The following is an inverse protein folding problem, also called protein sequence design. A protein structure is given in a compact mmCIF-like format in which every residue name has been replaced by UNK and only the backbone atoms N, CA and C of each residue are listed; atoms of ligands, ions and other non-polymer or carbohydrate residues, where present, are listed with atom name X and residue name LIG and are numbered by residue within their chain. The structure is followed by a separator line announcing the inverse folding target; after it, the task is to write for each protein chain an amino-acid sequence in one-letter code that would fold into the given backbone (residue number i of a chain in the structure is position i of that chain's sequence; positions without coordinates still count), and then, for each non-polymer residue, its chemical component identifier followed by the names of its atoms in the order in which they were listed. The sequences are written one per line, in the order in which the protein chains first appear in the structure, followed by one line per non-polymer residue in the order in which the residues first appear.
data_IF_878149775536
#
_entry.id   IF_878149775536
#
_cell.length_a   1.000
_cell.length_b   1.000
_cell.length_c   1.000
_cell.angle_alpha   90.00
_cell.angle_beta   90.00
_cell.angle_gamma   90.00
#
_symmetry.space_group_name_H-M   'P 1'
#
loop_
_entity.id
_entity.type
_entity.pdbx_description
1 polymer ?
#
# COMPACT_ATOMS: atom_id res chain seq x y z
N UNK A 1 1.99 -17.91 -5.35
CA UNK A 1 2.06 -17.24 -6.63
C UNK A 1 3.23 -16.38 -6.31
N UNK A 2 3.63 -15.00 -5.51
CA UNK A 2 4.32 -13.69 -5.75
C UNK A 2 5.42 -15.02 -5.50
N UNK A 3 6.04 -15.38 -4.07
CA UNK A 3 6.87 -16.16 -3.39
C UNK A 3 7.75 -16.86 -4.37
N UNK A 4 7.27 -17.74 -5.19
CA UNK A 4 7.45 -18.41 -6.22
C UNK A 4 7.90 -18.02 -7.28
N UNK A 5 8.06 -16.66 -7.71
CA UNK A 5 7.92 -16.29 -9.14
C UNK A 5 9.53 -16.38 -9.07
N UNK A 6 10.22 -16.55 -10.59
CA UNK A 6 11.57 -16.34 -11.14
C UNK A 6 11.95 -14.89 -11.55
N UNK A 7 10.32 -13.76 -11.65
CA UNK A 7 11.22 -12.78 -12.30
C UNK A 7 10.37 -11.78 -11.31
N UNK A 8 11.01 -10.31 -11.69
CA UNK A 8 10.97 -9.33 -10.26
C UNK A 8 10.86 -8.23 -10.83
N UNK A 9 10.59 -7.12 -10.21
CA UNK A 9 9.58 -7.10 -9.25
C UNK A 9 8.26 -7.87 -9.20
N UNK A 10 7.43 -8.48 -8.24
CA UNK A 10 6.24 -9.00 -8.45
C UNK A 10 5.16 -7.51 -7.76
N UNK A 11 4.07 -7.15 -8.01
CA UNK A 11 3.59 -5.99 -8.04
C UNK A 11 2.10 -6.91 -7.18
N UNK A 12 2.27 -6.78 -5.81
CA UNK A 12 0.51 -7.24 -5.07
C UNK A 12 0.29 -6.24 -4.99
N UNK A 13 -1.17 -6.05 -5.19
CA UNK A 13 -2.28 -4.71 -5.26
C UNK A 13 -3.60 -5.09 -3.90
N UNK A 14 -2.96 -4.24 -2.91
CA UNK A 14 -4.17 -4.58 -1.89
C UNK A 14 -5.18 -3.35 -2.37
N UNK A 15 -6.29 -3.98 -2.45
CA UNK A 15 -7.79 -3.45 -2.90
C UNK A 15 -9.21 -3.44 -2.32
N UNK A 16 -8.51 -3.88 -0.38
CA UNK A 16 -9.78 -3.21 0.69
C UNK A 16 -9.14 -2.23 0.97
N UNK A 17 -8.32 -1.39 1.03
CA UNK A 17 -7.31 -0.69 1.95
C UNK A 17 -7.49 0.63 1.16
N UNK A 18 -7.47 0.40 -0.55
CA UNK A 18 -7.61 1.81 -1.36
C UNK A 18 -7.87 3.69 -0.75
N UNK A 19 -6.94 3.94 -0.08
CA UNK A 19 -6.98 5.62 0.27
C UNK A 19 -7.82 6.24 -1.00
N UNK A 20 -7.63 5.94 -1.91
CA UNK A 20 -8.32 6.27 -3.53
C UNK A 20 -9.93 5.98 -3.32
N UNK A 21 -10.04 5.09 -2.85
CA UNK A 21 -11.56 4.93 -2.08
C UNK A 21 -11.85 5.35 -0.65
N UNK A 22 -11.42 6.36 -0.54
CA UNK A 22 -11.54 6.90 0.98
C UNK A 22 -11.27 5.59 2.14
N UNK A 23 -10.77 4.78 1.88
CA UNK A 23 -9.96 4.01 2.92
C UNK A 23 -9.21 4.65 3.81
N UNK A 24 -8.98 4.35 5.21
CA UNK A 24 -7.85 4.47 5.96
C UNK A 24 -6.49 4.39 5.47
N UNK A 25 -5.65 3.26 4.81
CA UNK A 25 -4.90 3.04 4.04
C UNK A 25 -3.61 2.34 5.53
N UNK A 26 -4.45 2.27 6.36
CA UNK A 26 -3.91 1.59 7.51
C UNK A 26 -3.47 -0.04 7.79
N UNK A 27 -4.23 -1.01 6.87
CA UNK A 27 -4.28 -2.22 7.23
C UNK A 27 -2.75 -3.06 7.11
N UNK A 28 -2.69 -3.45 7.94
CA UNK A 28 -1.50 -4.07 8.03
C UNK A 28 -1.51 -5.86 7.47
N UNK A 29 -2.50 -5.90 6.96
CA UNK A 29 -3.26 -8.05 6.54
C UNK A 29 -1.76 -8.01 5.37
N UNK A 30 -1.28 -7.56 4.23
CA UNK A 30 -0.47 -7.63 3.60
C UNK A 30 0.91 -7.78 4.16
N UNK A 31 1.42 -7.09 5.19
CA UNK A 31 2.39 -7.21 5.85
C UNK A 31 2.90 -8.39 7.05
N UNK A 32 1.22 -8.40 7.89
CA UNK A 32 1.66 -9.58 8.41
C UNK A 32 1.67 -11.43 7.68
N UNK A 33 0.79 -11.18 5.98
CA UNK A 33 1.02 -12.58 5.33
C UNK A 33 2.65 -12.23 4.91
N UNK A 34 3.17 -11.75 4.62
CA UNK A 34 4.79 -10.95 3.85
C UNK A 34 5.28 -12.00 5.18
N UNK A 35 5.55 -11.35 6.29
CA UNK A 35 6.11 -12.03 7.77
C UNK A 35 6.22 -13.64 7.98
N UNK A 36 4.64 -13.63 8.27
CA UNK A 36 4.03 -15.16 8.07
C UNK A 36 4.66 -15.84 7.23
N UNK A 37 5.03 -15.80 6.24
CA UNK A 37 5.73 -16.43 4.64
C UNK A 37 6.84 -16.38 4.65
N UNK A 38 7.81 -15.44 5.58
CA UNK A 38 9.41 -15.48 5.60
C UNK A 38 9.57 -14.85 4.26
N UNK A 39 8.71 -13.94 3.51
CA UNK A 39 9.09 -12.89 2.47
C UNK A 39 9.95 -12.64 2.92
N UNK A 40 11.26 -11.72 1.23
CA UNK A 40 12.12 -11.14 1.80
C UNK A 40 12.38 -10.15 0.58
N UNK A 41 13.05 -9.01 0.47
CA UNK A 41 13.43 -7.82 -0.21
C UNK A 41 11.47 -6.89 -0.41
N UNK A 42 10.75 -7.17 0.22
CA UNK A 42 9.42 -6.61 -0.02
C UNK A 42 9.61 -5.10 0.21
N UNK A 43 8.64 -4.60 -0.09
CA UNK A 43 8.36 -2.76 0.05
C UNK A 43 7.16 -2.86 0.22
N UNK A 44 6.45 -2.09 1.30
CA UNK A 44 4.84 -1.47 1.50
C UNK A 44 4.83 -0.13 2.15
N UNK A 45 3.80 0.31 1.79
CA UNK A 45 3.23 1.06 2.84
C UNK A 45 2.04 1.19 3.43
N UNK A 46 2.20 1.64 4.68
CA UNK A 46 0.94 2.23 5.61
C UNK A 46 1.10 3.42 5.85
N UNK A 47 -0.20 4.00 6.28
CA UNK A 47 -0.65 5.01 7.07
C UNK A 47 -0.64 4.80 8.66
N UNK A 48 0.43 5.58 9.33
CA UNK A 48 0.50 5.43 11.00
C UNK A 48 1.27 6.45 11.45
N UNK A 49 0.44 7.97 11.70
CA UNK A 49 0.85 8.70 12.26
C UNK A 49 2.18 8.91 13.72
N UNK A 50 1.39 7.74 14.39
CA UNK A 50 2.05 6.98 15.33
C UNK A 50 3.67 6.54 15.65
N UNK A 51 3.53 5.80 14.32
CA UNK A 51 4.66 4.69 14.26
C UNK A 51 6.03 6.14 13.66
N UNK A 52 5.06 6.81 12.68
CA UNK A 52 6.02 7.51 12.13
C UNK A 52 6.76 8.83 13.33
N UNK A 53 5.61 9.03 14.51
CA UNK A 53 6.08 9.93 15.79
C UNK A 53 7.29 9.37 16.50
N UNK A 54 6.92 8.31 16.63
CA UNK A 54 7.80 7.18 17.37
C UNK A 54 9.29 7.24 16.62
N UNK A 55 8.98 6.81 15.37
CA UNK A 55 10.39 6.58 14.77
C UNK A 55 10.90 7.46 15.10
N UNK A 56 10.52 8.84 14.44
CA UNK A 56 11.22 9.98 14.41
C UNK A 56 12.02 10.40 15.54
N UNK A 57 11.23 10.66 17.10
CA UNK A 57 12.04 10.39 18.20
C UNK A 57 12.92 8.86 18.71
N UNK A 58 12.80 8.18 17.93
CA UNK A 58 13.80 7.04 17.98
C UNK A 58 15.32 7.26 17.57
N UNK A 59 14.91 7.90 16.46
CA UNK A 59 15.83 7.82 15.55
C UNK A 59 16.64 6.92 14.56
N UNK A 60 17.48 7.09 13.36
CA UNK A 60 17.64 6.39 12.41
C UNK A 60 18.01 5.37 13.19
N UNK A 61 18.26 4.22 12.77
CA UNK A 61 19.37 2.68 13.26
C UNK A 61 18.61 2.21 14.69
N UNK A 62 17.22 3.21 15.11
CA UNK A 62 16.82 2.79 16.40
C UNK A 62 16.19 0.85 15.96
N UNK A 63 16.34 0.11 16.65
CA UNK A 63 15.49 -0.76 16.87
C UNK A 63 13.80 -0.63 18.03
N UNK A 64 12.87 -1.22 17.42
CA UNK A 64 11.76 -0.42 17.63
C UNK A 64 10.96 -2.22 17.79
N UNK A 65 10.32 -2.21 18.93
CA UNK A 65 9.33 -3.33 18.87
C UNK A 65 7.90 -2.81 19.15
N UNK A 66 7.05 -2.07 18.09
CA UNK A 66 6.15 -1.80 17.97
C UNK A 66 4.88 -2.57 17.32
N UNK A 67 3.32 -1.71 18.07
CA UNK A 67 1.99 -1.50 17.14
C UNK A 67 1.89 -1.42 15.69
N UNK A 68 1.83 -1.72 14.36
CA UNK A 68 1.78 -0.82 13.45
C UNK A 68 0.20 -1.56 12.57
N UNK A 69 -0.36 -0.31 12.20
CA UNK A 69 -1.52 -0.48 11.39
C UNK A 69 -2.66 -0.84 12.03
N UNK A 70 -3.65 -1.01 11.39
CA UNK A 70 -4.97 -1.46 12.17
C UNK A 70 -5.85 -0.51 13.46
N UNK A 71 -5.55 0.80 13.36
CA UNK A 71 -5.50 1.50 14.40
C UNK A 71 -6.81 2.42 14.14
N UNK A 72 -7.13 2.68 13.07
CA UNK A 72 -8.68 2.98 12.65
C UNK A 72 -9.56 2.76 12.25
N UNK A 73 -9.78 1.54 11.78
CA UNK A 73 -10.72 0.95 11.72
C UNK A 73 -10.82 -1.05 12.16
N UNK A 74 -10.76 -0.70 12.92
CA UNK A 74 -10.99 -2.57 13.70
C UNK A 74 -11.97 -3.77 13.36
N UNK A 75 -13.08 -2.88 12.10
CA UNK A 75 -13.65 -4.12 12.14
C UNK A 75 -13.32 -5.17 11.10
N UNK A 76 -12.19 -4.82 10.46
CA UNK A 76 -12.16 -5.63 9.43
C UNK A 76 -10.25 -5.94 9.65
N UNK A 77 -9.18 -5.85 10.57
CA UNK A 77 -8.01 -5.89 10.76
C UNK A 77 -7.73 -5.64 12.05
N UNK A 78 -6.48 -5.71 12.99
CA UNK A 78 -6.22 -4.83 14.37
C UNK A 78 -4.29 -4.83 13.60
N UNK A 79 -4.02 -4.33 14.94
CA UNK A 79 -2.40 -3.40 14.76
C UNK A 79 -1.75 -5.08 15.00
N UNK A 80 -0.78 -5.13 14.14
CA UNK A 80 -0.02 -6.02 14.04
C UNK A 80 1.70 -5.54 15.06
N UNK A 81 2.14 -6.24 15.83
CA UNK A 81 3.44 -6.44 16.60
C UNK A 81 4.54 -6.57 16.04
N UNK A 82 5.42 -5.73 15.28
CA UNK A 82 6.46 -6.20 14.78
C UNK A 82 7.54 -5.43 15.44
N UNK A 83 8.90 -6.17 15.10
CA UNK A 83 10.61 -5.52 15.63
C UNK A 83 10.87 -5.23 14.04
N UNK A 84 11.28 -3.82 14.25
CA UNK A 84 11.90 -3.33 12.87
C UNK A 84 12.86 -2.55 13.23
N UNK A 85 13.56 -1.84 12.42
CA UNK A 85 15.02 -1.11 12.68
C UNK A 85 14.58 0.22 11.52
N UNK A 86 14.95 1.59 12.36
CA UNK A 86 13.96 2.60 11.93
C UNK A 86 15.38 2.49 10.50
N UNK A 87 14.96 2.85 9.35
CA UNK A 87 16.21 2.73 7.98
C UNK A 87 16.75 4.28 7.67
N UNK A 88 15.11 5.00 7.53
CA UNK A 88 15.11 6.40 6.94
C UNK A 88 14.27 7.01 7.72
N UNK A 89 14.14 8.51 7.97
CA UNK A 89 13.02 9.11 8.46
C UNK A 89 12.90 10.91 7.03
N UNK A 90 12.10 10.76 6.57
CA UNK A 90 12.00 12.50 5.72
C UNK A 90 10.95 13.48 5.92
N UNK A 91 10.49 14.35 5.65
CA UNK A 91 9.42 15.23 5.61
C UNK A 91 8.07 15.25 4.94
N UNK A 92 8.56 13.81 3.77
CA UNK A 92 7.10 13.32 3.26
C UNK A 92 7.44 14.43 2.12
N UNK A 93 7.66 15.23 1.89
CA UNK A 93 7.67 16.51 0.86
C UNK A 93 8.16 15.32 -1.11
N UNK A 94 7.83 15.26 -1.76
CA UNK A 94 8.47 15.26 -3.07
C UNK A 94 7.87 15.59 -4.48
N UNK A 95 8.68 15.26 -5.48
CA UNK A 95 7.84 15.66 -6.73
C UNK A 95 7.20 14.16 -7.82
N UNK A 96 5.91 14.31 -8.01
CA UNK A 96 5.67 13.39 -8.89
C UNK A 96 6.14 13.81 -10.38
N UNK A 97 7.40 13.23 -10.70
CA UNK A 97 7.31 13.50 -12.04
C UNK A 97 6.84 11.93 -13.07
N UNK A 98 6.58 10.96 -12.44
CA UNK A 98 6.26 9.82 -13.36
C UNK A 98 4.79 9.54 -13.26
N UNK A 99 4.01 9.04 -14.60
CA UNK A 99 2.24 8.80 -14.36
C UNK A 99 1.79 8.49 -13.27
N UNK A 100 1.27 9.00 -13.30
CA UNK A 100 0.05 8.91 -12.03
C UNK A 100 -1.27 9.27 -12.22
N UNK A 101 -2.14 8.66 -11.58
CA UNK A 101 -4.03 8.52 -12.34
C UNK A 101 -4.23 9.32 -13.40
N UNK A 102 -4.61 8.03 -14.10
CA UNK A 102 -4.84 7.57 -15.82
C UNK A 102 -4.33 8.16 -16.67
N UNK A 103 -2.83 8.30 -16.25
CA UNK A 103 -2.22 8.65 -17.62
C UNK A 103 -1.43 7.48 -17.43
N UNK A 104 -2.58 7.33 -18.95
CA UNK A 104 -1.91 5.72 -19.63
C UNK A 104 -0.73 5.83 -20.71
N UNK A 105 0.68 5.61 -20.21
CA UNK A 105 1.82 5.59 -21.09
C UNK A 105 2.77 6.87 -21.83
N UNK A 106 1.75 7.85 -21.42
CA UNK A 106 2.31 9.23 -21.76
C UNK A 106 3.83 9.52 -20.91
N UNK A 107 4.16 9.98 -21.51
CA UNK A 107 5.63 10.77 -20.80
C UNK A 107 4.89 12.28 -20.30
N UNK A 108 5.04 11.82 -18.68
CA UNK A 108 4.76 13.40 -18.03
C UNK A 108 5.96 14.36 -18.69
N UNK A 109 4.94 15.75 -18.79
CA UNK A 109 6.14 16.35 -19.46
C UNK A 109 6.17 17.28 -18.36
N UNK A 110 7.42 17.93 -18.06
CA UNK A 110 8.31 19.05 -17.01
C UNK A 110 6.99 19.78 -16.22
N UNK A 111 6.45 20.46 -17.03
CA UNK A 111 5.32 21.09 -16.69
C UNK A 111 4.20 20.73 -16.21
N UNK A 112 4.55 19.97 -15.73
CA UNK A 112 3.10 19.10 -15.38
C UNK A 112 3.46 18.26 -13.90
N UNK A 113 4.63 18.31 -13.66
CA UNK A 113 5.44 18.00 -12.45
C UNK A 113 4.54 18.89 -11.12
N UNK A 114 4.10 17.90 -9.88
CA UNK A 114 3.49 18.64 -9.02
C UNK A 114 4.51 17.80 -7.86
N UNK A 115 4.00 18.80 -6.37
CA UNK A 115 4.63 18.62 -5.20
C UNK A 115 3.14 17.64 -4.89
N UNK A 116 4.07 16.39 -4.02
CA UNK A 116 3.05 16.11 -3.11
C UNK A 116 4.04 16.33 -1.63
N UNK A 117 3.05 15.78 -1.24
CA UNK A 117 2.60 15.83 1.40
C UNK A 117 2.36 15.09 1.40
N UNK A 118 3.36 13.95 2.08
CA UNK A 118 2.43 13.05 2.72
C UNK A 118 2.05 12.88 3.93
N UNK A 119 3.17 14.16 4.70
CA UNK A 119 3.20 14.35 5.78
C UNK A 119 4.31 13.42 6.62
N UNK A 120 5.06 13.98 7.82
CA UNK A 120 6.50 13.04 7.75
C UNK A 120 6.42 11.66 7.68
N UNK A 121 7.98 11.15 7.37
CA UNK A 121 7.70 9.46 7.10
C UNK A 121 8.84 9.50 7.92
N UNK A 122 8.91 7.46 7.94
CA UNK A 122 9.58 6.78 8.96
C UNK A 122 9.86 5.71 7.56
N UNK A 123 10.80 5.18 7.26
CA UNK A 123 10.68 3.60 7.08
C UNK A 123 11.61 2.62 7.89
N UNK A 124 10.68 1.65 8.31
CA UNK A 124 10.98 0.34 9.09
C UNK A 124 11.32 -0.64 8.39
N UNK A 125 12.58 -1.20 8.33
CA UNK A 125 13.30 -2.51 8.06
C UNK A 125 12.84 -3.76 9.14
N UNK A 126 11.98 -4.87 8.38
CA UNK A 126 11.49 -5.55 9.49
C UNK A 126 11.75 -7.37 8.99
N UNK A 127 12.00 -8.06 9.57
CA UNK A 127 12.41 -9.55 9.19
C UNK A 127 13.53 -9.64 8.30
N UNK A 128 12.99 -9.77 6.94
CA UNK A 128 13.97 -10.52 6.18
C UNK A 128 14.04 -9.12 5.06
N UNK A 129 14.52 -8.49 5.17
CA UNK A 129 14.38 -6.82 4.48
C UNK A 129 12.99 -6.44 3.94
N UNK A 130 11.83 -6.13 4.68
CA UNK A 130 10.79 -5.59 4.39
C UNK A 130 10.94 -4.52 4.46
N UNK A 131 10.73 -3.27 3.79
CA UNK A 131 11.12 -1.85 4.18
C UNK A 131 9.64 -1.51 4.34
N UNK A 132 8.81 -1.02 5.46
CA UNK A 132 7.65 -0.74 5.40
C UNK A 132 7.45 1.13 5.66
N UNK A 133 6.94 1.52 4.47
CA UNK A 133 6.77 3.06 4.51
C UNK A 133 5.85 3.23 5.24
N UNK A 134 6.11 4.38 6.22
CA UNK A 134 5.11 4.90 7.57
C UNK A 134 5.18 6.19 7.02
N UNK A 135 3.20 6.77 6.37
CA UNK A 135 3.46 7.95 6.44
C UNK A 135 2.38 8.74 7.37
N UNK A 136 2.36 10.35 7.71
CA UNK A 136 1.45 10.57 8.63
C UNK A 136 0.16 10.83 8.06
N UNK A 137 0.45 11.43 7.03
CA UNK A 137 -1.65 11.98 5.92
C UNK A 137 -1.63 11.19 5.50
N UNK A 138 -1.38 10.55 4.33
CA UNK A 138 -1.42 9.80 3.11
C UNK A 138 -0.60 8.53 2.70
N UNK A 139 -0.63 7.69 2.03
CA UNK A 139 0.51 6.76 1.35
C UNK A 139 0.17 6.91 0.01
N UNK A 140 1.04 7.06 -1.10
CA UNK A 140 1.47 7.25 -2.42
C UNK A 140 1.79 5.95 -2.97
N UNK A 141 0.68 5.89 -4.12
CA UNK A 141 0.66 4.82 -5.12
C UNK A 141 1.05 5.18 -6.70
N UNK A 142 2.31 6.04 -6.38
CA UNK A 142 3.13 5.90 -7.46
C UNK A 142 4.53 5.43 -7.26
N UNK A 143 5.41 5.70 -8.37
CA UNK A 143 6.62 5.24 -7.88
C UNK A 143 7.66 6.04 -7.39
N UNK A 144 7.72 7.67 -7.61
CA UNK A 144 7.73 8.66 -6.89
C UNK A 144 7.95 8.51 -5.61
N UNK A 145 6.73 8.09 -4.49
CA UNK A 145 6.74 7.89 -3.39
C UNK A 145 7.69 7.40 -3.03
N UNK A 146 8.11 6.02 -3.20
CA UNK A 146 8.91 5.08 -3.25
C UNK A 146 10.25 5.11 -3.02
N UNK A 147 10.42 6.09 -4.68
CA UNK A 147 11.99 6.13 -4.81
C UNK A 147 11.82 7.88 -3.65
N UNK A 148 11.33 8.77 -3.06
CA UNK A 148 11.74 9.61 -2.30
C UNK A 148 11.71 8.93 -1.04
N UNK A 149 10.92 8.16 -0.45
CA UNK A 149 11.25 7.38 0.62
C UNK A 149 12.95 6.39 0.56
N UNK A 150 13.86 6.45 -0.27
CA UNK A 150 14.47 5.59 -0.20
C UNK A 150 14.49 4.42 -0.64
N UNK A 151 13.68 3.81 -1.40
CA UNK A 151 13.35 2.55 -1.60
C UNK A 151 13.94 2.27 -3.48
N UNK A 152 14.86 1.42 -3.72
CA UNK A 152 15.11 0.88 -4.56
C UNK A 152 14.40 -0.47 -5.15
N UNK A 153 12.95 0.33 -6.10
CA UNK A 153 11.90 -0.92 -6.24
C UNK A 153 12.91 -2.20 -7.15
N UNK A 154 13.83 -1.52 -7.92
CA UNK A 154 14.77 -3.10 -8.89
C UNK A 154 15.06 -3.88 -7.86
N UNK A 155 15.66 -3.70 -6.87
CA UNK A 155 16.23 -4.36 -5.66
C UNK A 155 14.93 -5.10 -4.89
N UNK A 156 13.65 -5.10 -5.17
CA UNK A 156 12.81 -5.86 -4.34
C UNK A 156 12.18 -7.01 -5.10
N UNK A 157 11.64 -8.11 -4.59
CA UNK A 157 11.16 -9.22 -5.16
C UNK A 157 9.64 -8.89 -5.27
N UNK A 158 9.18 -8.32 -4.50
CA UNK A 158 7.88 -7.74 -3.80
C UNK A 158 7.99 -6.31 -3.30
N UNK A 159 6.97 -5.50 -4.50
CA UNK A 159 6.37 -4.62 -4.45
C UNK A 159 4.66 -4.66 -3.68
N UNK A 160 3.89 -3.53 -2.82
CA UNK A 160 3.16 -3.99 -1.92
C UNK A 160 2.35 -2.38 -2.51
N UNK A 161 1.09 -2.11 -2.78
CA UNK A 161 0.63 -0.86 -3.16
C UNK A 161 -0.98 -1.06 -2.52
N UNK A 162 -1.49 0.10 -1.63
CA UNK A 162 -3.20 0.04 -1.47
C UNK A 162 -4.06 0.63 -2.89
N UNK A 163 -4.88 0.16 -3.98
CA UNK A 163 -4.87 0.83 -4.62
C UNK A 163 -5.85 0.09 -5.46
N UNK A 164 -7.15 0.39 -6.39
CA UNK A 164 -8.09 -0.01 -6.94
C UNK A 164 -7.04 -0.24 -8.60
N UNK A 165 -7.08 1.03 -8.90
CA UNK A 165 -6.49 1.01 -10.71
C UNK A 165 -5.77 2.42 -10.39
N UNK A 166 -5.08 3.33 -10.09
CA UNK A 166 -4.21 4.43 -9.84
C UNK A 166 -3.07 4.01 -10.07
N UNK A 167 -2.68 2.51 -9.69
CA UNK A 167 -1.05 2.16 -9.66
C UNK A 167 -0.64 2.01 -10.95
N UNK A 168 -1.59 1.66 -12.17
CA UNK A 168 -1.71 0.77 -13.00
C UNK A 168 -0.57 1.92 -14.00
N UNK A 169 -0.80 3.05 -13.88
CA UNK A 169 0.51 3.67 -15.33
C UNK A 169 1.73 3.69 -14.40
N UNK A 170 1.58 3.89 -12.98
CA UNK A 170 3.12 3.91 -12.41
C UNK A 170 3.81 2.67 -12.42
N UNK A 171 3.49 1.36 -12.41
CA UNK A 171 4.14 0.23 -11.82
C UNK A 171 3.94 -0.68 -13.13
N UNK A 172 2.87 -0.57 -13.50
CA UNK A 172 2.92 -1.79 -14.98
C UNK A 172 4.14 -1.76 -16.07
N UNK A 173 4.80 -0.53 -16.21
CA UNK A 173 5.99 -0.78 -17.12
C UNK A 173 7.71 -1.30 -16.42
N UNK A 174 7.46 -1.46 -15.11
CA UNK A 174 8.38 -2.03 -14.17
C UNK A 174 8.32 -3.36 -13.50
N UNK A 175 7.23 -3.53 -13.14
CA UNK A 175 6.91 -4.63 -12.95
C UNK A 175 6.63 -6.12 -13.32
N UNK A 176 7.06 -7.44 -12.97
CA UNK A 176 7.20 -8.79 -14.26
C UNK A 176 5.66 -8.96 -13.83
N UNK A 177 4.81 -8.55 -13.40
CA UNK A 177 3.62 -9.27 -12.59
C UNK A 177 2.75 -8.30 -11.93
N UNK A 178 1.49 -8.22 -11.44
CA UNK A 178 0.67 -7.60 -11.04
C UNK A 178 -0.62 -8.95 -10.19
N UNK A 179 -0.60 -8.80 -9.34
CA UNK A 179 -1.59 -10.11 -8.36
C UNK A 179 -2.56 -8.85 -8.02
N UNK A 180 -3.78 -8.76 -7.84
CA UNK A 180 -4.83 -7.99 -7.16
C UNK A 180 -5.02 -8.88 -5.84
N UNK A 181 -5.09 -8.48 -4.86
CA UNK A 181 -5.03 -9.22 -3.39
C UNK A 181 -6.73 -8.46 -3.03
N UNK A 182 -7.95 -9.51 -2.63
CA UNK A 182 -8.91 -9.69 -2.27
C UNK A 182 -9.12 -9.34 -0.56
N UNK A 183 -8.44 -8.34 -0.14
CA UNK A 183 -8.05 -8.35 1.57
C UNK A 183 -9.08 -7.90 2.12
N UNK A 184 -9.47 -7.90 3.26
CA UNK A 184 -10.21 -7.39 4.20
C UNK A 184 -9.96 -5.73 3.96
N UNK A 185 -11.68 -4.97 4.17
CA UNK A 185 -11.21 -3.70 4.02
C UNK A 185 -12.44 -2.96 3.71
N UNK A 186 -12.65 -1.76 3.87
CA UNK A 186 -13.77 -0.80 3.19
C UNK A 186 -14.22 -0.63 1.82
N UNK A 187 -13.17 -0.87 0.88
CA UNK A 187 -12.68 -0.99 -0.22
C UNK A 187 -12.86 -2.09 -1.18
N UNK A 188 -12.92 -3.17 -0.09
CA UNK A 188 -12.99 -4.53 -0.82
C UNK A 188 -14.70 -4.62 -1.88
N UNK A 189 -13.37 -5.50 -2.83
CA UNK A 189 -14.05 -6.08 -4.23
C UNK A 189 -15.25 -6.78 -3.81
N UNK A 190 -15.39 -8.21 -3.33
CA UNK A 190 -16.51 -8.73 -2.31
C UNK A 190 -17.30 -8.17 -2.49
N UNK A 191 -18.61 -7.70 -3.30
CA UNK A 191 -19.57 -7.14 -2.78
C UNK A 191 -20.38 -8.13 -2.05
N UNK A 192 -20.52 -9.00 -1.60
CA UNK A 192 -21.89 -10.38 -1.31
C UNK A 192 -21.52 -10.19 -0.03
N UNK A 193 -19.76 -9.66 0.54
CA UNK A 193 -19.87 -9.76 2.14
C UNK A 193 -20.42 -9.00 2.56
N UNK A 194 -20.45 -8.00 2.29
CA UNK A 194 -21.12 -6.78 2.92
C UNK A 194 -22.27 -6.40 3.53
N UNK A 195 -22.99 -6.47 4.65
CA UNK A 195 -24.07 -6.50 5.44
C UNK A 195 -24.84 -5.81 4.94
N UNK A 196 -25.36 -5.04 3.47
CA UNK A 196 -26.54 -4.97 3.16
C UNK A 196 -27.87 -4.92 3.98
N UNK A 197 -28.53 -3.75 4.34
CA UNK A 197 -29.78 -3.64 4.99
C UNK A 197 -30.90 -3.33 4.57
N UNK A 198 -30.70 -2.72 3.48
CA UNK A 198 -31.61 -1.34 2.86
C UNK A 198 -31.86 -1.43 1.56
N UNK A 199 -30.79 -2.56 0.91
CA UNK A 199 -30.69 -2.30 -0.54
C UNK A 199 -31.94 -3.32 -1.03
N UNK A 200 -32.17 -2.69 -2.69
CA UNK A 200 -33.40 -2.84 -3.16
C UNK A 200 -32.85 -4.49 -3.99
N UNK A 201 -33.68 -5.39 -4.05
CA UNK A 201 -32.92 -6.73 -4.32
C UNK A 201 -34.23 -7.26 -5.99
N UNK A 202 -33.78 -7.33 -6.71
CA UNK A 202 -32.68 -8.17 -7.32
C UNK A 202 -32.26 -6.93 -8.04
N UNK A 203 -30.70 -7.17 -7.89
CA UNK A 203 -29.29 -5.93 -8.31
C UNK A 203 -28.33 -6.70 -8.80
N UNK A 204 -27.63 -6.48 -9.56
CA UNK A 204 -26.44 -7.08 -10.51
C UNK A 204 -25.07 -5.98 -9.71
N UNK A 205 -23.81 -7.02 -9.01
CA UNK A 205 -23.98 -7.58 -9.14
C UNK A 205 -24.46 -9.21 -8.16
N UNK A 206 -24.93 -8.60 -6.91
CA UNK A 206 -25.34 -9.68 -6.46
C UNK A 206 -26.25 -10.77 -6.48
N UNK A 207 -27.15 -10.02 -7.29
CA UNK A 207 -27.81 -11.29 -8.39
C UNK A 207 -28.00 -11.26 -9.97
N UNK A 208 -27.10 -12.47 -9.86
CA UNK A 208 -26.55 -12.83 -11.16
C UNK A 208 -27.42 -13.20 -12.41
N UNK A 209 -28.74 -13.78 -11.85
CA UNK A 209 -29.90 -13.97 -12.88
C UNK A 209 -31.04 -13.58 -12.83
N UNK A 210 -30.40 -12.28 -12.85
CA UNK A 210 -31.74 -10.76 -13.13
C UNK A 210 -31.37 -10.42 -14.53
N UNK A 211 -32.88 -10.52 -14.57
CA UNK A 211 -33.44 -10.35 -15.83
C UNK A 211 -33.55 -8.25 -15.93
N UNK A 212 -32.43 -7.94 -17.23
CA UNK A 212 -32.79 -6.09 -16.96
C UNK A 212 -34.34 -6.40 -17.65
N UNK A 213 -35.58 -5.22 -17.77
CA UNK A 213 -36.30 -4.51 -17.75
C UNK A 213 -36.13 -3.40 -18.08
#
# INVERSE_FOLDING_TARGET
MALKSDEFPVLLVDLGDDPGSACPADSPVVLESLIRHNARDCALTIRDAEVVRIGISAGVGASLNISVGGKIDQRFYKPLEVNGVVKSIDDGKYMVCGPSHGGWGSEVKREDYREANVGERVVLRIGQNIDVIFSQFHTGKDRDFFKSAGIIMESKRILVVKSNQAHRASFDPIVAKTIELNTPGVSTVDYASLPYKKLRRPIFPLDHDMEWV
#
